data_IF_130533243705
#
_entry.id   IF_130533243705
#
_cell.length_a   1.000
_cell.length_b   1.000
_cell.length_c   1.000
_cell.angle_alpha   90.00
_cell.angle_beta   90.00
_cell.angle_gamma   90.00
#
_symmetry.space_group_name_H-M   'P 1'
#
loop_
_entity.id
_entity.type
_entity.pdbx_description
1 polymer ?
#
# COMPACT_ATOMS: atom_id res chain seq x y z
N UNK A 1 3.33 17.54 26.02
CA UNK A 1 2.43 17.85 24.73
C UNK A 1 3.39 18.14 23.20
N UNK A 2 3.32 17.21 22.37
CA UNK A 2 4.29 17.36 21.39
C UNK A 2 3.06 18.40 20.28
N UNK A 3 3.91 19.65 20.26
CA UNK A 3 3.83 20.79 19.25
C UNK A 3 3.38 20.05 17.73
N UNK A 4 2.11 20.38 17.25
CA UNK A 4 2.07 19.93 15.48
C UNK A 4 3.05 20.71 14.97
N UNK A 5 4.74 20.99 15.26
CA UNK A 5 4.96 22.05 14.56
C UNK A 5 6.88 21.62 14.79
N UNK A 6 6.91 20.40 15.45
CA UNK A 6 8.01 20.23 15.77
C UNK A 6 8.59 19.17 14.08
N UNK A 7 8.49 19.62 13.49
CA UNK A 7 8.86 19.12 11.91
C UNK A 7 9.92 19.01 11.52
N UNK A 8 10.54 17.89 11.89
CA UNK A 8 12.26 17.78 11.81
C UNK A 8 12.52 17.98 10.50
N UNK A 9 13.41 19.44 10.12
CA UNK A 9 13.98 19.56 9.09
C UNK A 9 15.04 18.41 8.71
N UNK A 10 14.27 17.83 7.35
CA UNK A 10 15.38 16.97 6.70
C UNK A 10 15.84 17.39 5.52
N UNK A 11 17.53 17.37 5.97
CA UNK A 11 18.30 17.45 4.78
C UNK A 11 18.77 16.20 3.77
N UNK A 12 18.47 16.31 2.83
CA UNK A 12 18.28 15.48 1.87
C UNK A 12 19.70 15.85 0.76
N UNK A 13 20.73 15.09 0.57
CA UNK A 13 21.57 14.54 -0.22
C UNK A 13 21.32 14.25 -1.81
N UNK A 14 21.24 14.89 -2.63
CA UNK A 14 20.48 14.53 -4.08
C UNK A 14 21.61 14.83 -4.71
N UNK A 15 22.08 13.67 -5.91
CA UNK A 15 22.51 14.28 -7.52
C UNK A 15 22.24 15.40 -7.89
N UNK A 16 22.98 16.64 -8.77
CA UNK A 16 21.86 17.53 -9.14
C UNK A 16 20.64 17.33 -10.77
N UNK A 17 21.09 16.23 -11.11
CA UNK A 17 20.13 15.76 -12.27
C UNK A 17 18.52 15.16 -11.33
N UNK A 18 18.79 14.88 -10.33
CA UNK A 18 17.56 14.47 -9.84
C UNK A 18 17.29 15.10 -8.91
N UNK A 19 17.81 16.55 -8.28
CA UNK A 19 17.10 17.43 -7.57
C UNK A 19 16.20 18.67 -8.93
N UNK A 20 17.29 18.61 -10.25
CA UNK A 20 16.76 19.36 -11.26
C UNK A 20 15.23 18.87 -12.05
N UNK A 21 14.87 17.46 -11.33
CA UNK A 21 14.06 16.42 -12.05
C UNK A 21 12.64 16.65 -11.18
N UNK A 22 13.30 17.09 -9.99
CA UNK A 22 12.19 17.02 -9.05
C UNK A 22 11.73 18.46 -8.88
N UNK A 23 12.22 19.27 -9.02
CA UNK A 23 11.81 20.98 -8.80
C UNK A 23 11.12 20.97 -10.50
N UNK A 24 11.61 20.22 -11.79
CA UNK A 24 10.78 20.66 -12.74
C UNK A 24 9.11 20.47 -12.55
N UNK A 25 9.28 18.86 -11.93
CA UNK A 25 8.03 18.09 -11.75
C UNK A 25 7.23 18.88 -10.64
N UNK A 26 7.56 19.42 -9.75
CA UNK A 26 6.58 20.23 -8.87
C UNK A 26 6.47 21.50 -9.43
N UNK A 27 6.68 22.09 -10.26
CA UNK A 27 6.92 23.40 -11.07
C UNK A 27 5.44 22.91 -11.69
N UNK A 28 5.41 21.73 -12.58
CA UNK A 28 4.35 21.29 -13.43
C UNK A 28 3.52 20.90 -12.62
N UNK A 29 3.09 20.49 -11.33
CA UNK A 29 2.32 19.81 -10.57
C UNK A 29 1.52 21.01 -9.99
N UNK A 30 2.04 22.34 -9.61
CA UNK A 30 2.03 23.42 -8.76
C UNK A 30 2.13 23.47 -7.40
N UNK A 31 2.78 22.77 -7.43
CA UNK A 31 3.05 21.95 -5.29
C UNK A 31 4.75 22.97 -5.44
N UNK A 32 5.26 22.56 -3.91
CA UNK A 32 6.33 23.20 -3.74
C UNK A 32 7.33 21.91 -3.39
N UNK A 33 8.52 22.14 -3.62
CA UNK A 33 9.75 21.43 -3.84
C UNK A 33 9.39 20.39 -2.91
N UNK A 34 8.73 20.62 -1.47
CA UNK A 34 8.83 19.58 -0.10
C UNK A 34 7.88 18.97 -0.23
N UNK A 35 6.49 19.08 -0.69
CA UNK A 35 5.49 19.24 -1.20
C UNK A 35 5.16 17.71 -1.81
N UNK A 36 6.44 18.14 -3.25
CA UNK A 36 6.63 17.11 -4.06
C UNK A 36 7.02 15.64 -3.69
N UNK A 37 8.05 16.03 -2.79
CA UNK A 37 9.19 15.06 -2.12
C UNK A 37 8.28 14.11 -1.36
N UNK A 38 7.13 14.90 -0.81
CA UNK A 38 6.66 13.87 0.09
C UNK A 38 5.80 13.41 -0.65
N UNK A 39 4.76 14.26 -1.72
CA UNK A 39 4.00 13.07 -2.55
C UNK A 39 4.53 11.88 -3.29
N UNK A 40 5.87 12.28 -3.63
CA UNK A 40 6.94 10.99 -4.46
C UNK A 40 6.69 10.14 -3.40
N UNK A 41 7.32 9.98 -1.95
CA UNK A 41 7.14 9.22 -1.32
C UNK A 41 5.92 8.56 -1.00
N UNK A 42 5.09 9.23 -0.61
CA UNK A 42 4.23 8.60 0.13
C UNK A 42 3.37 7.99 -1.33
N UNK A 43 3.46 7.88 -2.80
CA UNK A 43 3.39 7.22 -4.19
C UNK A 43 4.05 6.15 -4.18
N UNK A 44 5.52 6.10 -3.51
CA UNK A 44 6.53 5.07 -3.46
C UNK A 44 6.08 3.91 -2.71
N UNK A 45 5.76 4.24 -1.55
CA UNK A 45 5.45 3.86 -0.25
C UNK A 45 3.83 3.16 -0.31
N UNK A 46 3.13 3.52 -0.86
CA UNK A 46 2.04 3.59 -1.55
C UNK A 46 1.63 2.18 -2.42
N UNK A 47 2.75 2.59 -3.76
CA UNK A 47 2.78 1.73 -4.42
C UNK A 47 3.64 0.25 -4.14
N UNK A 48 4.70 0.48 -3.00
CA UNK A 48 5.27 -0.83 -2.20
C UNK A 48 4.19 -1.44 -1.37
N UNK A 49 2.92 -0.53 -0.54
CA UNK A 49 2.18 -1.26 -0.15
C UNK A 49 0.92 -2.21 -1.10
N UNK A 50 0.78 -1.47 -2.16
CA UNK A 50 -0.13 -2.21 -3.48
C UNK A 50 0.80 -3.44 -3.59
N UNK A 51 1.42 -3.83 -3.81
CA UNK A 51 2.48 -5.15 -3.76
C UNK A 51 3.03 -5.35 -2.68
N UNK A 52 2.54 -4.78 -1.48
CA UNK A 52 3.21 -5.47 -0.45
C UNK A 52 1.84 -6.03 0.56
N UNK A 53 0.33 -6.54 -0.02
CA UNK A 53 -1.00 -6.80 0.53
C UNK A 53 0.21 -8.20 1.46
N UNK A 54 1.02 -8.79 1.54
CA UNK A 54 1.92 -10.01 2.07
C UNK A 54 2.70 -9.03 2.78
N UNK A 55 2.85 -9.29 4.18
CA UNK A 55 4.06 -8.93 4.71
C UNK A 55 4.79 -10.10 5.30
N UNK A 56 4.04 -11.02 5.01
CA UNK A 56 4.92 -12.60 5.31
C UNK A 56 4.31 -13.49 4.18
N UNK A 57 5.28 -14.55 4.04
CA UNK A 57 4.97 -15.62 2.57
C UNK A 57 3.52 -16.09 3.52
N UNK A 58 3.98 -16.40 5.28
CA UNK A 58 2.82 -17.57 5.64
C UNK A 58 1.71 -16.90 5.60
N UNK A 59 1.13 -15.76 5.68
CA UNK A 59 0.09 -14.56 5.65
C UNK A 59 -0.36 -14.94 4.75
N UNK A 60 0.05 -15.10 3.11
CA UNK A 60 -0.25 -15.17 1.73
C UNK A 60 -0.82 -17.05 1.78
N UNK A 61 -0.57 -17.57 1.90
CA UNK A 61 -0.49 -19.08 2.31
C UNK A 61 -1.70 -19.70 3.10
N UNK A 62 -1.71 -18.83 4.11
CA UNK A 62 -2.68 -18.88 5.16
C UNK A 62 -3.95 -18.23 4.35
N UNK A 63 -3.65 -17.03 3.58
CA UNK A 63 -5.23 -16.42 3.02
C UNK A 63 -5.82 -17.05 1.94
N UNK A 64 -4.67 -17.36 0.89
CA UNK A 64 -4.98 -19.04 -0.20
C UNK A 64 -5.50 -20.03 0.07
N UNK A 65 -5.09 -20.99 1.15
CA UNK A 65 -6.04 -21.87 2.10
C UNK A 65 -7.58 -21.30 2.48
N UNK A 66 -7.42 -20.42 3.14
CA UNK A 66 -8.87 -19.83 3.70
C UNK A 66 -9.88 -19.52 2.79
N UNK A 67 -9.23 -18.77 1.71
CA UNK A 67 -10.18 -18.71 0.38
C UNK A 67 -10.75 -20.12 -0.01
N UNK A 68 -9.80 -20.85 -0.19
CA UNK A 68 -10.18 -22.62 -0.48
C UNK A 68 -10.79 -23.30 0.46
N UNK A 69 -10.77 -23.27 1.85
CA UNK A 69 -11.76 -23.50 2.63
C UNK A 69 -13.03 -23.20 2.84
N UNK A 70 -12.80 -21.99 2.40
CA UNK A 70 -14.71 -20.77 2.66
C UNK A 70 -15.28 -21.58 1.54
N UNK A 71 -14.51 -21.96 0.47
CA UNK A 71 -15.48 -22.34 -0.80
C UNK A 71 -16.14 -24.04 -0.20
N UNK A 72 -15.09 -24.73 -0.09
CA UNK A 72 -15.16 -25.92 0.64
C UNK A 72 -16.58 -25.97 1.21
N UNK A 73 -16.37 -25.37 1.83
CA UNK A 73 -17.35 -25.54 3.21
C UNK A 73 -18.71 -25.26 2.90
N UNK A 74 -18.67 -24.05 2.26
CA UNK A 74 -20.06 -23.09 1.06
C UNK A 74 -20.59 -24.17 0.21
N UNK A 75 -20.03 -24.90 -0.28
CA UNK A 75 -20.40 -26.05 -1.68
C UNK A 75 -20.97 -26.84 -1.12
N UNK A 76 -20.16 -27.49 -0.01
CA UNK A 76 -20.79 -28.68 0.71
C UNK A 76 -21.90 -28.40 1.97
N UNK A 77 -22.32 -27.35 2.67
CA UNK A 77 -23.33 -26.53 3.10
C UNK A 77 -24.15 -26.53 2.27
N UNK A 78 -23.64 -26.15 1.19
CA UNK A 78 -25.11 -25.95 -0.22
C UNK A 78 -25.84 -27.01 -0.36
N UNK A 79 -24.84 -28.34 -0.85
CA UNK A 79 -25.24 -29.96 -1.08
C UNK A 79 -26.24 -30.14 -0.26
N UNK A 80 -25.82 -30.27 1.21
CA UNK A 80 -26.40 -30.37 2.73
C UNK A 80 -27.76 -30.25 2.79
N UNK A 81 -28.08 -28.77 3.03
CA UNK A 81 -29.07 -28.21 2.83
C UNK A 81 -30.18 -28.42 1.81
N UNK A 82 -29.68 -28.45 0.54
CA UNK A 82 -30.48 -29.06 -0.77
C UNK A 82 -30.80 -30.84 -0.64
N UNK A 83 -30.20 -31.58 -0.46
CA UNK A 83 -30.23 -32.98 -0.03
C UNK A 83 -31.63 -33.31 1.53
N UNK A 84 -31.56 -32.04 2.48
CA UNK A 84 -32.60 -32.19 3.54
C UNK A 84 -33.86 -31.72 3.10
N UNK A 85 -33.82 -30.81 2.07
CA UNK A 85 -35.38 -30.04 1.12
C UNK A 85 -35.82 -31.12 0.14
N UNK A 86 -35.52 -32.50 0.13
CA UNK A 86 -36.14 -33.52 -0.95
C UNK A 86 -36.55 -34.69 0.03
#
# INVERSE_FOLDING_TARGET
MYSKYDEAQFHLRLPHELHAKIKQRAKMNNRSLNSEIIAAIEESLAKQSSASVYIDDAERMAEQQSDMVKKIVFDTLKELYKKDSS
#
